data_IF_073929510807
#
_entry.id   IF_073929510807
#
_cell.length_a   1.000
_cell.length_b   1.000
_cell.length_c   1.000
_cell.angle_alpha   90.00
_cell.angle_beta   90.00
_cell.angle_gamma   90.00
#
_symmetry.space_group_name_H-M   'P 1'
#
loop_
_entity.id
_entity.type
_entity.pdbx_description
1 polymer ?
#
# COMPACT_ATOMS: atom_id res chain seq x y z
N UNK A 1 -15.90 22.98 -23.40
CA UNK A 1 -16.39 21.92 -22.19
C UNK A 1 -16.02 20.79 -21.74
N UNK A 2 -15.09 20.08 -22.54
CA UNK A 2 -14.33 18.86 -22.27
C UNK A 2 -13.50 19.00 -21.83
N UNK A 3 -13.05 20.09 -20.95
CA UNK A 3 -11.99 20.23 -19.90
C UNK A 3 -12.06 20.27 -18.21
N UNK A 4 -13.74 21.19 -18.40
CA UNK A 4 -14.07 20.63 -17.11
C UNK A 4 -14.67 19.50 -16.56
N UNK A 5 -15.04 18.60 -17.90
CA UNK A 5 -15.36 17.20 -17.47
C UNK A 5 -14.28 16.07 -16.53
N UNK A 6 -13.29 16.15 -17.34
CA UNK A 6 -11.73 15.80 -17.15
C UNK A 6 -11.38 16.15 -15.87
N UNK A 7 -11.56 17.59 -15.60
CA UNK A 7 -11.09 17.95 -14.18
C UNK A 7 -12.22 17.38 -13.20
N UNK A 8 -12.98 17.76 -13.26
CA UNK A 8 -13.88 17.23 -12.48
C UNK A 8 -13.85 15.35 -11.84
N UNK A 9 -13.87 15.14 -12.88
CA UNK A 9 -13.68 13.30 -12.64
C UNK A 9 -12.17 12.72 -12.50
N UNK A 10 -11.13 13.87 -12.12
CA UNK A 10 -9.80 13.51 -11.85
C UNK A 10 -9.93 13.89 -9.87
N UNK A 11 -10.28 15.10 -9.88
CA UNK A 11 -10.25 15.40 -8.54
C UNK A 11 -11.48 14.37 -7.52
N UNK A 12 -12.86 14.22 -8.05
CA UNK A 12 -13.78 13.09 -7.47
C UNK A 12 -12.37 11.53 -7.22
N UNK A 13 -12.04 11.17 -8.23
CA UNK A 13 -10.83 10.31 -7.98
C UNK A 13 -10.00 10.26 -7.32
N UNK A 14 -9.23 11.58 -7.08
CA UNK A 14 -7.72 11.37 -5.88
C UNK A 14 -8.52 11.78 -4.84
N UNK A 15 -9.67 12.25 -4.45
CA UNK A 15 -10.42 12.49 -3.05
C UNK A 15 -10.89 11.02 -2.54
N UNK A 16 -11.30 10.18 -3.95
CA UNK A 16 -11.88 8.59 -3.06
C UNK A 16 -10.29 7.88 -2.95
N UNK A 17 -9.78 8.18 -3.70
CA UNK A 17 -8.19 7.51 -3.17
C UNK A 17 -7.38 7.80 -2.10
N UNK A 18 -7.77 9.21 -1.73
CA UNK A 18 -7.25 9.78 -0.67
C UNK A 18 -8.03 9.60 0.54
N UNK A 19 -9.30 9.26 0.94
CA UNK A 19 -10.43 8.77 1.58
C UNK A 19 -9.86 6.94 1.57
N UNK A 20 -10.17 6.50 0.76
CA UNK A 20 -9.60 4.56 1.22
C UNK A 20 -8.03 4.77 1.35
N UNK A 21 -7.04 5.64 1.15
CA UNK A 21 -5.78 5.57 1.89
C UNK A 21 -5.93 6.11 3.28
N UNK A 22 -6.79 6.79 3.84
CA UNK A 22 -6.89 7.41 5.16
C UNK A 22 -7.77 6.06 5.97
N UNK A 23 -8.96 5.31 5.56
CA UNK A 23 -9.36 4.32 5.89
C UNK A 23 -7.89 3.05 6.03
N UNK A 24 -7.17 3.09 5.14
CA UNK A 24 -5.88 1.86 5.29
C UNK A 24 -5.00 2.80 6.07
N UNK A 25 -5.08 3.53 6.38
CA UNK A 25 -3.90 4.36 7.59
C UNK A 25 -4.73 3.77 9.22
N UNK A 26 -5.71 3.81 9.02
CA UNK A 26 -7.07 4.03 10.24
C UNK A 26 -6.77 2.37 10.77
N UNK A 27 -7.39 1.49 9.47
CA UNK A 27 -7.15 -0.25 10.01
C UNK A 27 -5.79 -0.27 10.01
N UNK A 28 -4.64 -0.05 9.24
CA UNK A 28 -3.01 -0.18 10.15
C UNK A 28 -2.85 0.25 11.27
N UNK A 29 -2.99 1.28 11.64
CA UNK A 29 -3.21 1.61 13.42
C UNK A 29 -3.88 0.74 14.12
N UNK A 30 -4.73 0.36 13.56
CA UNK A 30 -6.11 -0.54 14.36
C UNK A 30 -5.01 -2.00 14.53
N UNK A 31 -4.74 -2.39 13.50
CA UNK A 31 -3.96 -3.45 13.52
C UNK A 31 -2.67 -3.77 14.12
N UNK A 32 -1.67 -2.77 13.95
CA UNK A 32 -0.95 -2.61 15.04
C UNK A 32 -1.26 -2.19 16.50
N UNK A 33 -2.08 -1.54 16.97
CA UNK A 33 -2.65 -1.86 18.55
C UNK A 33 -2.95 -3.08 18.78
N UNK A 34 -4.04 -3.97 18.02
CA UNK A 34 -4.08 -5.54 18.06
C UNK A 34 -2.88 -5.89 18.16
N UNK A 35 -2.21 -5.75 17.49
CA UNK A 35 -0.71 -6.72 17.29
C UNK A 35 -0.07 -6.37 18.86
N UNK A 36 0.17 -4.71 19.33
CA UNK A 36 0.86 -4.49 20.26
C UNK A 36 0.10 -5.56 21.97
N UNK A 37 -1.12 -5.32 21.91
CA UNK A 37 -1.92 -5.75 22.85
C UNK A 37 -1.93 -7.52 22.70
N UNK A 38 -1.95 -7.92 21.87
CA UNK A 38 -1.46 -9.31 21.91
C UNK A 38 0.32 -10.17 22.69
N UNK A 39 1.21 -8.90 22.07
CA UNK A 39 2.51 -8.15 22.38
C UNK A 39 2.78 -8.58 24.19
N UNK A 40 1.98 -7.81 24.58
CA UNK A 40 1.13 -7.72 26.01
C UNK A 40 0.68 -8.86 26.75
N UNK A 41 0.32 -10.13 26.15
CA UNK A 41 -0.35 -11.17 26.39
C UNK A 41 -1.97 -11.22 26.39
N UNK A 42 -3.07 -10.12 25.44
CA UNK A 42 -3.55 -9.98 25.33
C UNK A 42 -4.26 -10.61 23.76
N UNK A 43 -4.40 -11.68 24.01
CA UNK A 43 -4.60 -12.89 22.25
C UNK A 43 -5.68 -12.64 22.51
N UNK A 44 -7.16 -12.22 23.18
CA UNK A 44 -8.48 -11.87 22.71
C UNK A 44 -8.72 -11.28 21.70
N UNK A 45 -8.61 -9.90 21.08
CA UNK A 45 -9.03 -8.78 19.80
C UNK A 45 -7.94 -9.76 18.69
N UNK A 46 -7.18 -10.35 18.88
CA UNK A 46 -6.26 -11.55 17.84
C UNK A 46 -6.97 -12.55 16.98
N UNK A 47 -7.71 -13.33 17.88
CA UNK A 47 -8.30 -14.16 17.66
C UNK A 47 -9.89 -13.73 16.98
N UNK A 48 -10.43 -12.74 17.42
CA UNK A 48 -11.44 -12.29 17.09
C UNK A 48 -11.49 -11.98 15.51
N UNK A 49 -9.86 -11.19 15.46
CA UNK A 49 -9.30 -10.52 14.33
C UNK A 49 -9.63 -11.77 13.51
N UNK A 50 -8.68 -12.58 13.42
CA UNK A 50 -8.67 -14.20 12.72
C UNK A 50 -9.89 -14.62 12.16
N UNK A 51 -10.70 -14.82 13.38
CA UNK A 51 -12.13 -16.00 12.79
C UNK A 51 -12.95 -14.78 12.25
N UNK A 52 -13.29 -13.58 12.00
CA UNK A 52 -13.67 -12.48 10.62
C UNK A 52 -12.78 -12.63 9.34
N UNK A 53 -11.64 -13.05 9.38
CA UNK A 53 -10.81 -12.75 8.39
C UNK A 53 -10.65 -14.24 7.69
N UNK A 54 -11.00 -15.27 8.46
CA UNK A 54 -10.68 -16.65 7.88
C UNK A 54 -11.18 -16.91 6.63
N UNK A 55 -10.87 -17.89 5.61
CA UNK A 55 -11.60 -17.67 4.21
C UNK A 55 -11.64 -16.88 2.98
N UNK A 56 -11.14 -15.24 3.56
CA UNK A 56 -11.17 -13.86 2.48
C UNK A 56 -9.82 -13.52 2.62
N UNK A 57 -8.81 -13.97 3.58
CA UNK A 57 -7.09 -13.57 3.78
C UNK A 57 -7.04 -13.14 1.79
N UNK A 58 -7.07 -14.09 1.03
CA UNK A 58 -6.23 -13.79 -0.27
C UNK A 58 -6.93 -13.01 -1.10
N UNK A 59 -8.32 -12.46 -1.33
CA UNK A 59 -8.52 -11.65 -1.81
C UNK A 59 -8.82 -10.24 -1.24
N UNK A 60 -8.94 -10.22 0.20
CA UNK A 60 -8.13 -9.08 0.93
C UNK A 60 -7.08 -8.35 0.77
N UNK A 61 -6.29 -9.12 0.50
CA UNK A 61 -4.69 -8.61 -0.22
C UNK A 61 -4.67 -8.39 -1.17
N UNK A 62 -5.25 -8.91 -1.85
CA UNK A 62 -5.38 -8.78 -3.47
C UNK A 62 -6.31 -7.16 -3.50
N UNK A 63 -7.72 -7.18 -3.26
CA UNK A 63 -8.16 -6.17 -3.19
C UNK A 63 -7.44 -4.82 -2.76
N UNK A 64 -6.16 -4.85 -1.99
CA UNK A 64 -5.66 -3.82 -1.23
C UNK A 64 -4.25 -3.73 -2.26
N UNK A 65 -3.52 -4.91 -3.02
CA UNK A 65 -2.76 -4.29 -3.88
C UNK A 65 -3.30 -4.06 -5.14
N UNK A 66 -4.61 -4.38 -5.88
CA UNK A 66 -5.07 -4.01 -6.94
C UNK A 66 -5.50 -2.30 -6.75
N UNK A 67 -6.34 -1.77 -5.63
CA UNK A 67 -6.16 -0.39 -5.13
C UNK A 67 -4.90 0.37 -5.14
N UNK A 68 -4.33 -0.02 -4.68
CA UNK A 68 -2.69 0.80 -4.56
C UNK A 68 -2.06 0.87 -5.88
N UNK A 69 -2.09 -0.83 -6.44
CA UNK A 69 -1.73 -0.60 -7.55
C UNK A 69 -2.42 0.36 -9.22
N UNK A 70 -3.78 0.47 -9.08
CA UNK A 70 -4.29 1.13 -9.87
C UNK A 70 -4.60 2.53 -9.34
N UNK A 71 -4.33 3.20 -8.30
CA UNK A 71 -4.15 4.43 -7.61
C UNK A 71 -2.56 4.91 -8.21
N UNK A 72 -1.49 4.23 -7.92
CA UNK A 72 -0.23 4.39 -8.27
C UNK A 72 -0.15 4.96 -9.96
N UNK A 73 -0.56 3.86 -10.25
CA UNK A 73 -0.96 4.35 -12.14
C UNK A 73 -1.59 5.25 -12.63
N UNK A 74 -2.97 6.03 -11.62
CA UNK A 74 -3.77 7.10 -12.12
C UNK A 74 -3.10 8.22 -11.94
N UNK A 75 -2.18 8.31 -10.91
CA UNK A 75 -1.30 9.41 -10.37
C UNK A 75 -0.29 9.48 -11.43
N UNK A 76 -0.16 8.65 -12.31
CA UNK A 76 0.94 8.77 -13.59
C UNK A 76 0.64 8.84 -14.27
N UNK A 77 -0.08 8.29 -14.97
CA UNK A 77 -0.84 8.16 -16.46
C UNK A 77 -1.67 9.32 -16.23
N UNK A 78 -2.23 9.56 -15.63
CA UNK A 78 -3.96 10.45 -15.58
C UNK A 78 -4.17 11.85 -15.30
N UNK A 79 -3.61 11.94 -13.91
CA UNK A 79 -3.40 13.37 -12.62
C UNK A 79 -1.51 13.63 -13.15
N UNK A 80 -0.63 12.87 -14.04
CA UNK A 80 0.68 13.32 -14.60
C UNK A 80 1.50 13.78 -13.54
N UNK A 81 1.56 13.17 -12.11
CA UNK A 81 2.61 13.29 -11.06
C UNK A 81 3.31 12.65 -11.15
N UNK A 82 4.84 13.19 -11.65
CA UNK A 82 5.96 12.62 -11.86
C UNK A 82 6.50 11.57 -10.63
N UNK A 83 6.62 10.58 -11.02
CA UNK A 83 6.93 9.66 -9.41
C UNK A 83 8.77 10.15 -8.71
N UNK A 84 8.90 10.11 -7.80
CA UNK A 84 10.27 10.06 -7.02
C UNK A 84 10.81 8.91 -7.53
N UNK A 85 12.30 8.56 -7.24
CA UNK A 85 12.95 7.55 -7.20
C UNK A 85 12.63 6.65 -6.05
N UNK A 86 12.88 7.05 -4.98
CA UNK A 86 11.83 5.90 -4.18
C UNK A 86 10.32 5.61 -4.19
N UNK A 87 9.58 6.28 -4.74
CA UNK A 87 8.57 6.26 -5.46
C UNK A 87 8.54 5.10 -6.09
N UNK A 88 9.74 5.16 -7.48
CA UNK A 88 9.86 3.84 -7.74
C UNK A 88 10.20 2.61 -7.82
N UNK A 89 11.12 2.66 -6.25
CA UNK A 89 11.56 1.71 -6.03
C UNK A 89 10.13 1.04 -5.13
N UNK A 90 9.02 1.75 -4.67
CA UNK A 90 7.91 1.54 -3.63
C UNK A 90 7.14 0.72 -5.16
N UNK A 91 7.16 1.37 -6.31
CA UNK A 91 6.50 0.61 -7.11
C UNK A 91 6.60 -0.99 -7.80
N UNK A 92 8.06 -1.30 -7.62
CA UNK A 92 8.90 -2.20 -7.52
C UNK A 92 8.58 -3.52 -6.81
N UNK A 93 8.16 -2.83 -5.67
CA UNK A 93 7.74 -3.40 -4.52
C UNK A 93 6.30 -4.07 -4.33
N UNK A 94 5.75 -2.95 -5.01
CA UNK A 94 4.00 -3.04 -5.02
C UNK A 94 3.96 -4.08 -5.96
N UNK A 95 3.87 -3.75 -7.22
CA UNK A 95 2.96 -4.28 -8.45
C UNK A 95 2.90 -5.88 -8.62
N UNK A 96 4.26 -6.53 -8.52
CA UNK A 96 4.02 -7.96 -8.50
C UNK A 96 3.26 -8.27 -7.46
N UNK A 97 3.00 -7.94 -6.38
CA UNK A 97 1.86 -8.10 -5.17
C UNK A 97 0.41 -8.21 -6.11
N UNK A 98 0.15 -7.42 -6.89
CA UNK A 98 -1.37 -7.56 -7.52
C UNK A 98 -1.80 -8.54 -8.19
N UNK A 99 -0.68 -9.16 -8.81
CA UNK A 99 -0.77 -9.90 -9.93
C UNK A 99 -0.90 -11.38 -9.22
N UNK A 100 0.24 -11.86 -8.60
CA UNK A 100 0.91 -12.79 -7.74
C UNK A 100 -0.43 -13.07 -6.56
N UNK A 101 -1.03 -12.15 -6.04
CA UNK A 101 -2.20 -12.31 -4.79
C UNK A 101 -3.37 -12.27 -5.34
N UNK A 102 -3.84 -11.96 -6.93
CA UNK A 102 -4.88 -12.31 -7.70
C UNK A 102 -4.61 -13.84 -8.14
N UNK A 103 -3.45 -14.77 -8.68
CA UNK A 103 -3.11 -15.18 -9.05
C UNK A 103 -3.42 -16.86 -7.83
N UNK A 104 -2.58 -16.39 -6.73
CA UNK A 104 -2.88 -16.98 -5.34
C UNK A 104 -4.46 -17.40 -4.94
N UNK A 105 -5.36 -16.07 -5.02
CA UNK A 105 -6.59 -16.40 -4.92
C UNK A 105 -7.56 -17.09 -5.55
N UNK A 106 -6.69 -17.14 -6.86
CA UNK A 106 -7.86 -18.17 -7.39
C UNK A 106 -7.32 -19.46 -7.46
N UNK A 107 -6.02 -20.00 -6.84
CA UNK A 107 -6.05 -20.86 -7.14
C UNK A 107 -5.36 -21.77 -5.25
N UNK A 108 -6.23 -20.94 -4.34
CA UNK A 108 -6.43 -20.94 -2.90
C UNK A 108 -5.33 -21.39 -2.55
N UNK A 109 -3.84 -20.87 -3.12
CA UNK A 109 -2.72 -21.67 -2.49
C UNK A 109 -2.02 -20.31 -1.14
N UNK A 110 -2.12 -20.78 -0.09
CA UNK A 110 -2.04 -19.96 0.90
C UNK A 110 -0.52 -19.97 1.53
N UNK A 111 0.40 -21.10 0.73
CA UNK A 111 1.68 -21.04 0.82
C UNK A 111 2.58 -19.97 0.02
N UNK A 112 1.96 -19.09 -1.00
CA UNK A 112 2.29 -18.28 -1.67
C UNK A 112 2.42 -17.26 -0.75
N UNK A 113 1.62 -16.67 0.08
CA UNK A 113 1.72 -15.28 1.18
C UNK A 113 3.03 -15.78 1.48
N UNK A 114 3.73 -16.80 2.13
CA UNK A 114 5.42 -16.86 2.45
C UNK A 114 6.43 -16.27 1.42
N UNK A 115 6.06 -16.28 0.81
CA UNK A 115 7.14 -15.84 0.34
C UNK A 115 6.91 -14.53 -1.36
N UNK A 116 5.42 -14.20 -0.73
CA UNK A 116 5.11 -12.71 -0.63
C UNK A 116 5.73 -11.61 0.54
N UNK A 117 6.07 -12.27 1.27
CA UNK A 117 5.66 -11.34 2.66
C UNK A 117 6.88 -10.41 2.61
N UNK A 118 8.50 -11.01 1.88
CA UNK A 118 9.86 -10.14 1.88
C UNK A 118 9.06 -8.80 1.14
N UNK A 119 8.08 -8.48 -0.08
CA UNK A 119 7.80 -7.93 -0.86
C UNK A 119 7.69 -6.18 -0.13
N UNK A 120 6.66 -6.59 0.81
CA UNK A 120 5.92 -5.40 1.25
C UNK A 120 6.63 -5.02 2.44
N UNK A 121 7.23 -5.81 3.24
CA UNK A 121 8.37 -5.38 4.15
C UNK A 121 9.24 -4.29 3.66
N UNK A 122 9.65 -5.07 2.66
CA UNK A 122 10.91 -3.56 1.71
C UNK A 122 10.24 -3.13 1.90
N UNK A 123 9.20 -2.78 0.59
CA UNK A 123 8.38 -1.70 0.30
C UNK A 123 8.10 -0.82 1.75
N UNK A 124 7.52 -1.46 2.83
CA UNK A 124 7.18 -0.89 3.60
C UNK A 124 8.76 0.15 4.39
N UNK A 125 9.65 -0.70 4.64
CA UNK A 125 10.94 -0.01 5.08
C UNK A 125 11.38 1.04 3.64
N UNK A 126 11.13 1.06 2.77
CA UNK A 126 11.39 2.23 1.92
C UNK A 126 10.58 2.96 2.10
N UNK A 127 8.98 3.25 2.38
CA UNK A 127 8.11 4.05 2.43
C UNK A 127 8.49 4.67 3.71
N UNK A 128 9.35 4.04 4.96
CA UNK A 128 9.12 5.10 6.36
C UNK A 128 10.46 6.10 6.06
N UNK A 129 11.97 4.90 5.32
CA UNK A 129 13.02 6.06 4.89
C UNK A 129 12.31 7.20 3.83
N UNK A 130 11.26 6.98 3.09
CA UNK A 130 11.35 8.64 2.14
C UNK A 130 10.12 9.35 2.96
N UNK A 131 9.58 8.79 4.00
CA UNK A 131 9.17 9.49 4.95
C UNK A 131 10.08 10.72 5.87
N UNK A 132 11.10 9.69 6.15
CA UNK A 132 12.43 10.38 6.68
C UNK A 132 12.89 11.42 6.08
N UNK A 133 13.19 11.28 5.29
CA UNK A 133 13.75 12.08 4.00
C UNK A 133 12.71 13.50 3.90
N UNK A 134 11.30 13.31 3.31
CA UNK A 134 10.58 14.09 3.05
C UNK A 134 10.19 15.05 4.41
N UNK A 135 10.02 14.72 5.39
CA UNK A 135 9.90 15.52 6.90
C UNK A 135 11.44 16.18 6.99
N UNK A 136 12.78 15.79 6.64
CA UNK A 136 14.39 16.16 6.44
C UNK A 136 15.15 15.71 7.78
N UNK A 137 14.20 14.77 7.93
CA UNK A 137 15.01 13.86 9.05
C UNK A 137 16.33 13.41 8.74
N UNK A 138 16.45 12.63 7.84
CA UNK A 138 17.61 12.61 6.94
C UNK A 138 17.55 13.23 5.94
N UNK A 139 19.23 13.91 5.79
CA UNK A 139 19.74 14.49 4.54
C UNK A 139 20.13 13.58 3.52
N UNK A 140 18.85 14.36 2.22
CA UNK A 140 19.09 13.45 1.22
C UNK A 140 20.96 13.70 0.96
N UNK A 141 21.52 13.00 0.23
CA UNK A 141 23.17 13.31 -0.14
C UNK A 141 23.04 13.59 -1.52
N UNK A 142 24.04 14.72 -2.18
CA UNK A 142 23.52 15.46 -3.31
C UNK A 142 23.76 14.60 -4.57
N UNK A 143 24.02 13.36 -4.66
CA UNK A 143 23.94 11.74 -5.32
C UNK A 143 22.88 11.47 -5.29
N UNK A 144 22.44 11.35 -4.71
CA UNK A 144 20.48 11.01 -4.79
C UNK A 144 20.04 12.23 -5.80
N UNK A 145 20.26 13.06 -4.96
CA UNK A 145 19.68 14.58 -5.93
C UNK A 145 19.63 14.60 -7.44
N UNK A 146 20.39 14.01 -8.15
CA UNK A 146 21.53 14.16 -9.04
C UNK A 146 19.63 13.31 -10.46
N UNK A 147 19.40 12.49 -9.49
CA UNK A 147 18.33 11.86 -10.72
C UNK A 147 16.94 11.76 -10.07
N UNK A 148 16.50 13.17 -9.64
CA UNK A 148 15.26 13.46 -8.95
C UNK A 148 14.75 14.71 -10.01
#
# INVERSE_FOLDING_TARGET
MPLTRSRGVTHDVIVLLAVLGVVGQVLAAGLLLVAALALAGVSAPLRGLRTAVEGYELWVVFVVAAIATGGSLFFSEIAHFVPCELCWYQRICMYPLSIVTLLAALFDDLRAARYLLPLPVAGAGVSVYHLLVENGVVGESLTCRISA
#
